data_IF_306530445264
#
_entry.id   IF_306530445264
#
_cell.length_a   1.000
_cell.length_b   1.000
_cell.length_c   1.000
_cell.angle_alpha   90.00
_cell.angle_beta   90.00
_cell.angle_gamma   90.00
#
_symmetry.space_group_name_H-M   'P 1'
#
loop_
_entity.id
_entity.type
_entity.pdbx_description
1 polymer ?
#
# COMPACT_ATOMS: atom_id res chain seq x y z
N UNK A 1 -73.58 -32.20 -41.99
CA UNK A 1 -73.23 -30.57 -42.71
C UNK A 1 -72.30 -29.86 -41.45
N UNK A 2 -71.51 -29.60 -41.76
CA UNK A 2 -70.48 -28.64 -41.12
C UNK A 2 -70.03 -27.37 -41.80
N UNK A 3 -70.19 -26.26 -41.80
CA UNK A 3 -69.79 -25.18 -42.09
C UNK A 3 -68.03 -24.92 -41.35
N UNK A 4 -67.28 -24.28 -42.86
CA UNK A 4 -65.69 -24.38 -42.12
C UNK A 4 -65.71 -23.30 -42.02
N UNK A 5 -65.21 -22.39 -41.01
CA UNK A 5 -64.95 -20.73 -41.04
C UNK A 5 -63.91 -20.73 -41.42
N UNK A 6 -64.00 -19.38 -42.22
CA UNK A 6 -62.86 -19.19 -43.23
C UNK A 6 -61.99 -18.28 -42.02
N UNK A 7 -60.88 -18.62 -41.63
CA UNK A 7 -59.86 -17.57 -40.85
C UNK A 7 -59.21 -16.53 -41.53
N UNK A 8 -59.25 -15.54 -41.43
CA UNK A 8 -59.09 -14.25 -42.11
C UNK A 8 -57.38 -13.98 -41.50
N UNK A 9 -56.65 -13.91 -42.50
CA UNK A 9 -55.29 -13.68 -42.52
C UNK A 9 -54.79 -12.10 -41.94
N UNK A 10 -54.57 -12.00 -40.51
CA UNK A 10 -54.18 -10.64 -40.28
C UNK A 10 -52.88 -10.01 -41.41
N UNK A 11 -52.49 -9.43 -42.25
CA UNK A 11 -51.43 -8.57 -43.20
C UNK A 11 -50.65 -8.13 -42.03
N UNK A 12 -49.71 -8.39 -40.90
CA UNK A 12 -48.39 -7.13 -40.56
C UNK A 12 -48.57 -5.62 -41.80
N UNK A 13 -49.09 -4.60 -41.16
CA UNK A 13 -49.04 -3.10 -41.67
C UNK A 13 -47.56 -3.13 -41.82
N UNK A 14 -46.69 -3.45 -42.73
CA UNK A 14 -45.65 -2.62 -43.15
C UNK A 14 -45.42 -0.84 -42.59
N UNK A 15 -45.11 -0.86 -41.56
CA UNK A 15 -45.13 0.76 -41.17
C UNK A 15 -43.96 1.48 -42.43
N UNK A 16 -43.68 2.04 -43.32
CA UNK A 16 -43.16 2.55 -44.01
C UNK A 16 -42.68 4.27 -42.85
N UNK A 17 -41.45 3.35 -42.58
CA UNK A 17 -40.64 4.74 -42.03
C UNK A 17 -40.52 6.27 -43.08
N UNK A 18 -41.50 7.47 -42.94
CA UNK A 18 -40.69 8.51 -43.46
C UNK A 18 -39.82 8.54 -43.46
N UNK A 19 -38.71 9.58 -44.19
CA UNK A 19 -37.42 9.59 -44.98
C UNK A 19 -37.00 10.23 -43.78
N UNK A 20 -37.91 11.27 -43.36
CA UNK A 20 -38.31 12.47 -42.62
C UNK A 20 -37.52 11.72 -41.38
N UNK A 21 -38.26 10.77 -40.69
CA UNK A 21 -37.89 10.03 -39.39
C UNK A 21 -37.07 9.62 -39.05
N UNK A 22 -36.56 8.54 -40.73
CA UNK A 22 -34.85 8.16 -40.67
C UNK A 22 -34.08 9.08 -40.56
N UNK A 23 -33.75 10.38 -41.21
CA UNK A 23 -33.29 11.36 -41.12
C UNK A 23 -33.27 11.94 -39.81
N UNK A 24 -34.10 12.41 -39.11
CA UNK A 24 -34.19 12.51 -37.40
C UNK A 24 -33.77 11.75 -36.62
N UNK A 25 -33.67 10.23 -36.92
CA UNK A 25 -33.14 9.58 -35.77
C UNK A 25 -31.27 9.37 -36.10
N UNK A 26 -31.34 9.37 -37.21
CA UNK A 26 -29.92 9.54 -37.34
C UNK A 26 -28.82 10.85 -37.00
N UNK A 27 -30.07 11.45 -36.68
CA UNK A 27 -29.07 13.16 -36.60
C UNK A 27 -29.38 13.16 -35.22
N UNK A 28 -30.28 12.46 -34.15
CA UNK A 28 -30.00 12.53 -32.80
C UNK A 28 -29.10 11.66 -32.48
N UNK A 29 -28.60 10.14 -33.33
CA UNK A 29 -27.32 9.47 -33.05
C UNK A 29 -26.23 10.67 -32.90
N UNK A 30 -26.33 11.09 -33.87
CA UNK A 30 -24.60 11.93 -34.23
C UNK A 30 -24.99 12.74 -33.46
N UNK A 31 -25.56 13.65 -33.08
CA UNK A 31 -25.73 14.75 -31.64
C UNK A 31 -25.47 13.84 -30.08
N UNK A 32 -26.24 12.61 -30.13
CA UNK A 32 -25.44 11.70 -28.67
C UNK A 32 -24.34 11.38 -28.84
N UNK A 33 -23.65 10.89 -30.13
CA UNK A 33 -22.36 10.76 -30.47
C UNK A 33 -21.65 11.30 -29.73
N UNK A 34 -21.63 12.58 -30.25
CA UNK A 34 -20.80 13.98 -30.16
C UNK A 34 -20.80 14.66 -28.65
N UNK A 35 -22.18 14.29 -28.16
CA UNK A 35 -22.24 15.01 -26.72
C UNK A 35 -21.28 13.70 -25.57
N UNK A 36 -21.78 12.29 -26.03
CA UNK A 36 -20.68 11.73 -25.35
C UNK A 36 -18.80 11.55 -25.43
N UNK A 37 -18.76 11.66 -26.96
CA UNK A 37 -17.51 12.43 -27.17
C UNK A 37 -16.46 13.06 -26.30
N UNK A 38 -17.41 14.74 -26.37
CA UNK A 38 -17.29 15.69 -25.98
C UNK A 38 -17.12 15.47 -24.25
N UNK A 39 -18.10 14.58 -23.78
CA UNK A 39 -18.21 14.01 -22.35
C UNK A 39 -16.55 13.39 -21.65
N UNK A 40 -16.43 12.32 -22.67
CA UNK A 40 -15.27 11.72 -22.01
C UNK A 40 -13.97 12.60 -22.24
N UNK A 41 -13.66 13.21 -23.57
CA UNK A 41 -12.96 14.04 -23.88
C UNK A 41 -12.76 15.34 -22.27
N UNK A 42 -13.89 15.94 -21.69
CA UNK A 42 -13.27 16.66 -20.93
C UNK A 42 -13.19 15.92 -19.42
N UNK A 43 -14.01 14.26 -19.33
CA UNK A 43 -13.26 14.04 -18.09
C UNK A 43 -11.68 13.41 -18.29
N UNK A 44 -11.41 12.85 -19.92
CA UNK A 44 -9.71 12.51 -19.62
C UNK A 44 -9.07 14.05 -19.62
N UNK A 45 -9.53 15.17 -20.25
CA UNK A 45 -8.46 16.55 -20.11
C UNK A 45 -8.55 16.69 -19.11
N UNK A 46 -9.26 16.41 -18.01
CA UNK A 46 -9.50 16.90 -16.30
C UNK A 46 -8.95 15.84 -16.00
N UNK A 47 -8.52 14.41 -16.41
CA UNK A 47 -7.90 13.26 -15.52
C UNK A 47 -6.68 13.98 -14.90
N UNK A 48 -6.59 13.63 -13.36
CA UNK A 48 -5.37 14.13 -12.99
C UNK A 48 -4.21 13.92 -13.43
N UNK A 49 -3.53 14.86 -13.87
CA UNK A 49 -1.71 14.72 -14.35
C UNK A 49 -1.03 13.62 -13.03
N UNK A 50 -0.28 12.84 -13.84
CA UNK A 50 0.95 11.92 -12.79
C UNK A 50 1.25 12.85 -11.92
N UNK A 51 1.34 12.96 -10.71
CA UNK A 51 1.76 14.08 -9.97
C UNK A 51 3.38 13.89 -10.07
N UNK A 52 3.90 15.26 -10.47
CA UNK A 52 5.56 15.46 -11.17
C UNK A 52 6.63 14.40 -9.77
N UNK A 53 7.51 14.51 -10.35
CA UNK A 53 8.21 14.13 -9.32
C UNK A 53 8.99 14.79 -8.39
N UNK A 54 9.26 14.35 -7.20
CA UNK A 54 9.73 15.14 -6.06
C UNK A 54 11.23 15.43 -6.17
N UNK A 55 11.31 16.66 -5.78
CA UNK A 55 12.98 17.06 -6.01
C UNK A 55 13.57 15.71 -5.03
N UNK A 56 14.64 16.14 -4.69
CA UNK A 56 15.41 15.43 -3.89
C UNK A 56 15.49 15.90 -2.91
N UNK A 57 15.56 17.67 -3.05
CA UNK A 57 16.48 18.40 -2.07
C UNK A 57 14.94 19.28 -1.78
N UNK A 58 13.58 18.84 -2.03
CA UNK A 58 12.53 19.72 -1.91
C UNK A 58 12.86 19.42 -0.21
N UNK A 59 12.57 20.85 0.67
CA UNK A 59 11.83 21.11 2.02
C UNK A 59 11.29 20.23 2.79
N UNK A 60 11.46 19.27 4.14
CA UNK A 60 10.78 18.84 4.85
C UNK A 60 9.14 19.68 5.13
N UNK A 61 8.39 18.61 4.99
CA UNK A 61 6.90 18.94 5.21
C UNK A 61 6.78 18.75 7.04
N UNK A 62 6.64 19.86 7.61
CA UNK A 62 5.57 19.87 9.03
C UNK A 62 4.50 18.83 8.66
N UNK A 63 4.04 18.15 9.37
CA UNK A 63 2.65 17.04 8.80
C UNK A 63 2.28 16.73 10.47
N UNK A 64 1.01 17.03 11.07
CA UNK A 64 0.46 16.54 12.26
C UNK A 64 -0.37 15.42 12.16
N UNK A 65 -0.20 14.56 12.79
CA UNK A 65 -0.91 13.29 13.11
C UNK A 65 -1.70 13.10 14.83
N UNK A 66 -2.50 13.27 14.96
CA UNK A 66 -3.17 12.91 16.30
C UNK A 66 -2.00 14.58 17.07
N UNK A 67 -1.93 14.33 18.17
CA UNK A 67 -1.27 15.84 18.92
C UNK A 67 0.60 16.35 18.63
N UNK A 68 1.26 15.34 17.33
CA UNK A 68 2.57 14.79 17.26
C UNK A 68 2.82 15.70 15.54
N UNK A 69 3.74 16.19 15.97
CA UNK A 69 3.87 16.65 14.08
C UNK A 69 5.33 15.94 14.21
N UNK A 70 5.22 15.51 12.84
CA UNK A 70 6.12 14.81 11.86
C UNK A 70 6.81 15.72 10.88
N UNK A 71 8.03 15.74 11.01
CA UNK A 71 8.87 16.99 9.58
C UNK A 71 9.56 15.16 8.89
N UNK A 72 9.23 15.51 7.64
CA UNK A 72 9.30 14.48 6.79
C UNK A 72 9.52 14.63 5.55
N UNK A 73 10.75 14.22 4.47
CA UNK A 73 10.65 14.29 3.35
C UNK A 73 9.66 14.12 2.29
N UNK A 74 9.14 15.14 1.36
CA UNK A 74 7.99 14.91 0.32
C UNK A 74 8.06 13.43 -0.07
N UNK A 75 9.83 13.37 -0.85
CA UNK A 75 9.67 11.94 -1.60
C UNK A 75 9.59 10.91 -0.58
N UNK A 76 9.70 11.17 0.54
CA UNK A 76 9.29 9.58 1.65
C UNK A 76 7.73 9.56 1.63
N UNK A 77 6.98 10.47 0.84
CA UNK A 77 5.38 10.41 0.91
C UNK A 77 4.50 9.37 0.33
N UNK A 78 4.47 8.20 0.42
CA UNK A 78 3.37 7.37 -0.48
C UNK A 78 2.74 8.26 -1.51
N UNK A 79 1.86 8.88 -0.68
CA UNK A 79 0.22 9.17 -1.48
C UNK A 79 0.37 10.50 -2.04
N UNK A 80 0.39 10.93 -3.21
CA UNK A 80 0.16 12.34 -3.85
C UNK A 80 -0.35 13.40 -2.90
N UNK A 81 -1.63 12.88 -2.28
CA UNK A 81 -2.63 14.11 -1.79
C UNK A 81 -1.92 14.17 -0.11
N UNK A 82 -1.53 13.48 0.35
CA UNK A 82 -0.31 13.47 1.44
C UNK A 82 0.70 14.66 1.15
N UNK A 83 1.18 14.94 0.57
CA UNK A 83 2.16 15.64 0.60
C UNK A 83 1.90 17.14 0.47
N UNK A 84 1.40 17.62 1.89
CA UNK A 84 0.95 18.50 2.08
C UNK A 84 1.30 18.99 3.51
N UNK A 85 1.63 20.10 4.14
CA UNK A 85 1.88 20.58 5.16
C UNK A 85 0.27 20.36 6.20
N UNK A 86 0.63 20.53 7.55
CA UNK A 86 -0.66 20.86 8.43
C UNK A 86 -1.12 19.19 9.16
N UNK A 87 -2.52 19.02 9.69
CA UNK A 87 -3.20 18.00 9.96
C UNK A 87 -3.26 17.06 8.87
N UNK A 88 -3.02 15.63 9.19
CA UNK A 88 -3.66 14.98 8.49
C UNK A 88 -4.36 13.40 9.32
N UNK A 89 -5.51 12.48 8.98
CA UNK A 89 -5.42 11.54 9.69
C UNK A 89 -4.61 10.64 10.03
N UNK A 90 -3.61 10.41 8.37
CA UNK A 90 -3.20 9.34 8.23
C UNK A 90 -1.85 9.46 7.46
N UNK A 91 -0.66 8.71 7.92
CA UNK A 91 0.34 9.46 6.89
C UNK A 91 1.30 7.78 6.25
N UNK A 92 1.68 7.95 5.20
CA UNK A 92 2.27 6.48 4.51
C UNK A 92 3.33 6.94 4.12
N UNK A 93 4.59 6.11 4.49
CA UNK A 93 5.95 6.70 4.25
C UNK A 93 6.35 5.52 3.40
N UNK A 94 7.68 5.34 2.63
CA UNK A 94 8.38 4.29 2.42
C UNK A 94 9.80 5.25 2.40
N UNK A 95 10.58 4.45 3.09
CA UNK A 95 12.36 4.48 3.16
C UNK A 95 13.27 3.29 2.52
N UNK A 96 13.89 3.44 2.15
CA UNK A 96 15.07 2.32 1.49
C UNK A 96 16.05 2.53 2.65
N UNK A 97 16.18 0.86 2.96
CA UNK A 97 17.02 0.45 3.85
C UNK A 97 18.29 -0.22 3.32
N UNK A 98 19.22 0.01 4.24
CA UNK A 98 18.92 0.31 5.53
C UNK A 98 19.43 1.91 5.90
N UNK A 99 19.56 2.93 4.84
CA UNK A 99 20.03 4.24 4.68
C UNK A 99 18.67 5.32 5.52
N UNK A 100 17.46 4.64 5.67
CA UNK A 100 16.43 5.03 5.65
C UNK A 100 16.21 6.39 4.90
N UNK A 101 16.57 6.35 3.88
CA UNK A 101 16.59 7.37 3.13
C UNK A 101 15.11 7.21 1.77
N UNK A 102 14.76 8.92 1.23
CA UNK A 102 13.57 8.63 0.21
C UNK A 102 13.94 7.72 -0.47
N UNK A 103 13.08 6.83 -1.28
CA UNK A 103 13.50 5.63 -2.35
C UNK A 103 13.60 6.60 -3.16
N UNK A 104 14.76 7.04 -4.32
CA UNK A 104 14.90 7.24 -5.65
C UNK A 104 13.51 7.32 -6.54
N UNK A 105 13.21 8.13 -7.39
CA UNK A 105 12.01 8.00 -8.56
C UNK A 105 12.69 7.19 -9.43
N UNK A 106 12.08 6.38 -9.81
CA UNK A 106 12.88 5.15 -10.86
C UNK A 106 12.03 5.95 -11.67
N UNK A 107 13.32 6.81 -12.60
CA UNK A 107 13.80 6.99 -13.80
C UNK A 107 12.60 6.89 -14.99
N UNK A 108 11.35 7.17 -15.33
CA UNK A 108 10.68 6.34 -16.38
C UNK A 108 11.21 6.04 -17.69
N UNK A 109 12.40 6.57 -17.71
CA UNK A 109 13.34 5.95 -19.28
C UNK A 109 14.06 4.79 -19.01
N UNK A 110 14.62 3.96 -17.78
CA UNK A 110 14.62 2.34 -17.38
C UNK A 110 13.68 1.96 -17.82
N UNK A 111 12.13 2.18 -17.26
CA UNK A 111 10.93 1.39 -17.77
C UNK A 111 10.56 1.04 -19.27
N UNK A 112 11.22 1.89 -20.06
CA UNK A 112 11.24 2.13 -21.30
C UNK A 112 11.72 1.54 -22.12
N UNK A 113 12.91 1.27 -21.42
CA UNK A 113 14.29 0.60 -22.17
C UNK A 113 14.20 -0.93 -22.14
N UNK A 114 13.10 -1.16 -20.66
CA UNK A 114 13.36 -2.55 -20.19
C UNK A 114 12.63 -3.38 -21.78
N UNK A 115 11.86 -2.62 -22.31
CA UNK A 115 10.90 -3.20 -23.79
C UNK A 115 11.43 -3.37 -24.70
N UNK A 116 12.86 -2.82 -24.91
CA UNK A 116 13.92 -3.25 -26.17
C UNK A 116 14.92 -4.01 -26.14
N UNK A 117 15.62 -3.85 -24.70
CA UNK A 117 17.33 -4.55 -24.50
C UNK A 117 16.66 -5.64 -24.11
N UNK A 118 17.31 -6.44 -25.16
CA UNK A 118 18.40 -8.46 -25.16
C UNK A 118 18.79 -8.81 -23.65
N UNK A 119 19.45 -7.42 -23.19
CA UNK A 119 20.79 -7.76 -22.33
C UNK A 119 19.81 -8.03 -21.04
N UNK A 120 18.28 -8.12 -20.45
CA UNK A 120 17.43 -7.86 -19.60
C UNK A 120 17.21 -9.72 -19.46
N UNK A 121 16.95 -10.19 -20.82
CA UNK A 121 17.17 -11.78 -20.56
C UNK A 121 17.49 -12.46 -20.36
N UNK A 122 18.64 -12.10 -20.29
CA UNK A 122 20.10 -13.61 -19.25
C UNK A 122 20.12 -13.07 -18.35
N UNK A 123 19.56 -12.82 -17.31
CA UNK A 123 19.97 -12.82 -15.91
C UNK A 123 19.09 -13.53 -15.14
N UNK A 124 19.65 -14.31 -14.38
CA UNK A 124 19.06 -15.19 -13.10
C UNK A 124 18.29 -14.71 -12.49
N UNK A 125 16.12 -15.46 -12.11
CA UNK A 125 15.81 -14.47 -11.13
C UNK A 125 16.30 -14.21 -9.85
N UNK A 126 17.11 -13.18 -9.59
CA UNK A 126 17.40 -12.73 -7.90
C UNK A 126 19.15 -12.52 -8.55
N UNK A 127 19.49 -12.51 -9.53
CA UNK A 127 20.76 -11.69 -9.52
C UNK A 127 20.71 -10.12 -9.64
N UNK A 128 21.76 -9.56 -8.83
CA UNK A 128 21.43 -7.99 -8.52
C UNK A 128 22.64 -7.30 -8.86
N UNK A 129 23.31 -6.29 -9.36
CA UNK A 129 24.04 -5.65 -9.67
C UNK A 129 24.63 -4.68 -8.27
N UNK A 130 25.49 -4.87 -7.87
CA UNK A 130 25.99 -3.97 -6.40
C UNK A 130 25.81 -2.63 -6.79
N UNK A 131 24.82 -2.78 -5.96
CA UNK A 131 24.21 -0.98 -5.48
C UNK A 131 22.66 -0.78 -5.73
N UNK A 132 22.33 -1.98 -7.08
CA UNK A 132 21.02 -2.14 -7.20
C UNK A 132 20.07 -2.48 -6.19
N UNK A 133 19.31 -1.73 -6.01
CA UNK A 133 17.93 -1.78 -4.67
C UNK A 133 16.94 -2.61 -5.09
N UNK A 134 16.47 -3.28 -4.89
CA UNK A 134 15.27 -3.98 -4.99
C UNK A 134 13.96 -4.07 -4.14
N UNK A 135 12.94 -4.39 -4.76
CA UNK A 135 11.69 -3.95 -4.13
C UNK A 135 11.69 -4.48 -2.27
N UNK A 136 12.74 -5.88 -2.32
CA UNK A 136 12.82 -6.09 -0.64
C UNK A 136 13.61 -4.97 0.28
N UNK A 137 14.31 -4.51 -0.38
CA UNK A 137 14.90 -3.27 0.39
C UNK A 137 14.69 -1.97 0.62
N UNK A 138 13.10 -1.99 1.28
CA UNK A 138 12.08 -0.69 1.50
C UNK A 138 11.16 -1.32 2.75
N UNK A 139 10.89 -0.71 3.52
CA UNK A 139 10.38 -0.26 4.75
C UNK A 139 9.26 0.49 4.30
N UNK A 140 8.07 0.35 4.72
CA UNK A 140 6.60 1.24 4.88
C UNK A 140 6.90 1.18 6.49
N UNK A 141 6.26 2.65 6.26
CA UNK A 141 5.78 3.38 7.80
C UNK A 141 4.52 3.69 7.68
N UNK A 142 3.64 3.56 8.08
CA UNK A 142 2.34 3.84 8.59
C UNK A 142 2.22 4.66 10.07
N UNK A 143 1.43 6.21 9.22
CA UNK A 143 1.68 7.14 10.63
C UNK A 143 -0.06 7.30 11.59
N UNK A 144 -0.69 6.98 12.44
CA UNK A 144 -1.81 7.12 12.17
C UNK A 144 -2.18 7.20 13.77
N UNK A 145 -3.17 8.18 14.42
CA UNK A 145 -4.40 8.50 15.74
C UNK A 145 -4.03 7.30 16.28
N UNK A 146 -3.84 6.92 17.72
CA UNK A 146 -3.22 6.12 18.21
C UNK A 146 -4.79 5.18 18.74
N UNK A 147 -5.60 6.30 19.07
CA UNK A 147 -7.05 5.70 19.79
C UNK A 147 -6.97 5.34 20.86
N UNK A 148 -6.19 5.73 21.49
CA UNK A 148 -6.73 4.63 22.64
C UNK A 148 -5.95 3.30 23.20
N UNK A 149 -5.16 3.16 22.37
CA UNK A 149 -4.44 1.86 21.89
C UNK A 149 -3.46 1.46 22.77
N UNK A 150 -3.14 0.27 23.85
CA UNK A 150 -2.04 -0.14 24.38
C UNK A 150 -0.84 0.21 23.73
N UNK A 151 0.20 0.21 24.53
CA UNK A 151 1.40 0.34 23.90
C UNK A 151 2.09 -1.24 23.76
N UNK A 152 2.49 -1.97 22.79
CA UNK A 152 2.99 -2.64 22.12
C UNK A 152 3.54 -4.06 22.94
N UNK A 153 4.34 -3.65 24.21
CA UNK A 153 4.64 -4.56 25.29
C UNK A 153 3.59 -4.94 26.28
N UNK A 154 2.84 -3.96 26.62
CA UNK A 154 1.24 -4.14 27.29
C UNK A 154 0.23 -5.12 26.69
N UNK A 155 0.39 -4.48 25.29
CA UNK A 155 -0.55 -5.21 24.30
C UNK A 155 -0.04 -6.90 24.09
N UNK A 156 1.41 -6.89 24.39
CA UNK A 156 1.70 -8.46 24.63
C UNK A 156 1.42 -8.95 25.67
N UNK A 157 1.09 -8.68 27.08
CA UNK A 157 0.95 -9.19 28.29
C UNK A 157 -0.67 -9.09 28.58
N UNK A 158 -1.17 -8.43 27.95
CA UNK A 158 -2.64 -8.54 28.27
C UNK A 158 -3.47 -9.22 27.69
N UNK A 159 -3.01 -9.05 26.23
CA UNK A 159 -3.79 -9.82 25.03
C UNK A 159 -3.34 -10.40 24.62
N UNK A 160 -1.86 -10.01 23.46
CA UNK A 160 -1.64 -11.50 22.58
C UNK A 160 -1.21 -12.70 22.96
N UNK A 161 -0.38 -12.84 24.69
CA UNK A 161 -0.30 -14.15 25.39
C UNK A 161 -1.38 -15.01 25.59
N UNK A 162 -2.57 -14.53 25.27
CA UNK A 162 -3.79 -15.54 25.27
C UNK A 162 -4.06 -16.08 24.39
N UNK A 163 -3.49 -15.56 22.83
CA UNK A 163 -3.98 -16.02 21.54
C UNK A 163 -2.85 -17.02 20.92
N UNK A 164 -1.37 -16.75 21.81
CA UNK A 164 -0.32 -17.48 21.31
C UNK A 164 -0.18 -18.96 21.70
N UNK A 165 0.26 -20.17 21.03
CA UNK A 165 1.03 -21.49 21.52
C UNK A 165 1.84 -21.59 22.57
N UNK A 166 1.58 -23.02 23.14
CA UNK A 166 2.43 -22.83 24.81
C UNK A 166 4.52 -23.13 24.16
N UNK A 167 4.82 -23.23 23.14
CA UNK A 167 5.88 -23.63 22.90
C UNK A 167 6.47 -22.22 22.36
N UNK A 168 7.69 -21.78 22.23
CA UNK A 168 8.67 -21.03 21.59
C UNK A 168 9.37 -21.85 20.59
N UNK A 169 9.71 -21.12 19.40
CA UNK A 169 10.11 -21.53 18.46
C UNK A 169 11.91 -20.95 19.01
N UNK A 170 12.91 -21.76 18.24
CA UNK A 170 14.13 -21.08 18.45
C UNK A 170 14.91 -20.27 17.79
N UNK A 171 15.10 -18.85 17.76
CA UNK A 171 15.11 -18.01 17.26
C UNK A 171 16.72 -16.97 17.51
N UNK A 172 17.38 -16.65 16.57
CA UNK A 172 18.32 -15.83 17.54
C UNK A 172 18.84 -14.83 18.43
N UNK A 173 19.56 -14.76 19.32
CA UNK A 173 20.33 -13.55 19.68
C UNK A 173 18.86 -13.31 20.76
N UNK A 174 18.59 -13.84 21.65
CA UNK A 174 17.60 -13.48 22.37
C UNK A 174 15.91 -13.07 22.12
N UNK A 175 15.64 -13.64 20.73
CA UNK A 175 14.39 -13.22 20.28
C UNK A 175 13.45 -14.28 20.75
N UNK A 176 12.44 -14.31 21.23
CA UNK A 176 11.18 -15.04 21.47
C UNK A 176 10.59 -14.87 20.26
N UNK A 177 10.14 -16.17 19.52
CA UNK A 177 9.06 -16.31 18.79
C UNK A 177 8.10 -17.49 19.13
N UNK A 178 6.50 -17.35 19.04
CA UNK A 178 5.42 -17.83 18.88
C UNK A 178 4.67 -17.93 18.18
N UNK A 179 4.05 -19.05 17.68
CA UNK A 179 2.78 -18.82 16.28
C UNK A 179 1.13 -18.71 17.50
N UNK A 180 0.49 -17.74 16.64
CA UNK A 180 -0.51 -17.62 17.24
C UNK A 180 -1.39 -19.10 16.97
N UNK A 181 -2.40 -19.32 17.87
CA UNK A 181 -3.34 -19.96 17.72
C UNK A 181 -4.21 -19.96 16.29
N UNK A 182 -4.89 -21.45 15.58
CA UNK A 182 -5.70 -21.37 14.96
C UNK A 182 -7.11 -21.00 15.12
N UNK A 183 -7.81 -20.15 14.58
CA UNK A 183 -9.55 -19.69 15.22
C UNK A 183 -9.24 -18.05 15.99
N UNK A 184 -7.81 -17.70 16.47
CA UNK A 184 -8.12 -16.75 16.47
C UNK A 184 -7.85 -15.35 15.73
N UNK A 185 -7.63 -14.17 16.40
CA UNK A 185 -7.82 -12.95 15.16
C UNK A 185 -6.25 -12.47 14.12
N UNK A 186 -5.09 -13.65 15.18
CA UNK A 186 -4.07 -13.44 14.53
C UNK A 186 -3.76 -14.68 13.83
N UNK A 187 -4.80 -15.82 13.17
CA UNK A 187 -4.16 -16.84 12.73
C UNK A 187 -3.45 -16.62 11.49
N UNK A 188 -2.16 -17.59 11.22
CA UNK A 188 -1.52 -16.79 10.18
C UNK A 188 -0.29 -16.33 10.67
N UNK A 189 -0.21 -15.48 11.52
CA UNK A 189 1.29 -14.59 12.02
C UNK A 189 1.38 -15.56 13.39
N UNK A 190 2.94 -14.85 13.31
CA UNK A 190 3.74 -15.11 14.69
C UNK A 190 3.91 -14.28 15.08
N UNK A 191 4.20 -13.83 16.98
CA UNK A 191 4.68 -13.03 17.47
C UNK A 191 6.04 -13.55 18.00
N UNK A 192 6.74 -12.06 17.30
CA UNK A 192 7.96 -11.51 17.78
C UNK A 192 8.75 -10.81 19.05
N UNK A 193 9.77 -11.12 19.65
CA UNK A 193 9.72 -10.21 20.71
C UNK A 193 11.08 -10.60 21.45
N UNK A 194 11.90 -9.50 21.66
CA UNK A 194 13.08 -9.45 22.49
C UNK A 194 12.78 -9.92 23.70
N UNK A 195 13.16 -11.08 24.06
CA UNK A 195 12.75 -11.96 25.42
C UNK A 195 12.54 -11.12 26.88
N UNK A 196 13.59 -10.11 27.12
CA UNK A 196 14.09 -9.54 28.66
C UNK A 196 13.29 -7.82 28.07
N UNK A 197 13.38 -7.45 27.47
CA UNK A 197 12.69 -6.21 26.92
C UNK A 197 12.20 -5.53 25.89
N UNK A 198 10.76 -6.50 25.92
CA UNK A 198 9.97 -6.70 24.43
C UNK A 198 9.34 -5.05 23.92
N UNK A 199 10.01 -4.27 25.01
CA UNK A 199 9.76 -2.40 24.31
C UNK A 199 11.13 -2.23 23.66
N UNK A 200 12.00 -2.71 23.60
CA UNK A 200 12.62 -2.51 22.55
C UNK A 200 12.63 -2.94 20.67
N UNK A 201 12.24 -4.70 21.15
CA UNK A 201 11.66 -5.05 20.00
C UNK A 201 10.19 -6.28 20.29
N UNK A 202 9.17 -5.75 19.40
CA UNK A 202 7.98 -6.11 19.12
C UNK A 202 7.65 -6.42 17.89
N UNK A 203 7.61 -7.55 16.86
CA UNK A 203 6.91 -7.52 15.79
C UNK A 203 5.86 -8.75 15.93
N UNK A 204 4.59 -8.38 14.60
CA UNK A 204 4.05 -9.61 14.18
C UNK A 204 3.92 -9.92 12.85
N UNK A 205 4.35 -10.85 12.72
CA UNK A 205 4.87 -11.68 11.17
C UNK A 205 4.15 -12.16 10.57
N UNK A 206 3.88 -12.59 9.32
CA UNK A 206 3.11 -13.19 8.26
C UNK A 206 3.74 -14.38 8.58
N UNK A 207 3.10 -15.98 8.44
CA UNK A 207 3.85 -16.83 8.06
C UNK A 207 3.63 -17.23 6.77
N UNK A 208 5.58 -17.70 6.36
CA UNK A 208 5.57 -18.16 5.05
C UNK A 208 4.54 -18.38 4.64
N UNK A 209 3.94 -18.73 3.06
CA UNK A 209 2.91 -19.51 2.59
C UNK A 209 3.37 -19.98 1.52
N UNK A 210 3.47 -21.10 0.56
CA UNK A 210 3.94 -21.54 -0.66
C UNK A 210 2.95 -20.90 -1.92
N UNK A 211 3.64 -19.90 -2.52
CA UNK A 211 3.15 -19.52 -3.44
C UNK A 211 2.31 -18.16 -3.59
N UNK A 212 2.36 -17.44 -2.19
CA UNK A 212 2.13 -16.26 -1.84
C UNK A 212 3.52 -15.21 -2.13
N UNK A 213 3.41 -14.06 -1.86
CA UNK A 213 4.75 -12.95 -1.87
C UNK A 213 5.17 -13.03 -0.36
N UNK A 214 6.61 -13.00 -0.37
CA UNK A 214 7.32 -13.07 0.33
C UNK A 214 6.83 -12.44 2.18
N UNK A 215 6.55 -13.10 3.18
CA UNK A 215 6.11 -12.96 4.38
C UNK A 215 6.68 -11.29 4.68
N UNK A 216 5.82 -10.42 5.63
CA UNK A 216 6.39 -9.30 5.93
C UNK A 216 6.07 -9.30 7.69
N UNK A 217 6.97 -8.87 8.38
CA UNK A 217 7.15 -8.41 9.44
C UNK A 217 5.95 -6.72 10.07
N UNK A 218 5.34 -6.86 11.07
CA UNK A 218 4.70 -5.71 11.42
C UNK A 218 5.57 -5.32 12.96
N UNK A 219 6.34 -3.96 12.79
CA UNK A 219 6.68 -3.54 14.37
C UNK A 219 5.74 -1.99 14.85
N UNK A 220 5.30 -1.72 15.63
CA UNK A 220 4.79 -0.72 16.50
C UNK A 220 5.30 0.36 17.21
N UNK A 221 5.32 1.98 17.71
CA UNK A 221 5.67 2.37 18.72
C UNK A 221 4.82 3.72 18.69
N UNK A 222 3.76 3.51 20.40
CA UNK A 222 3.32 4.61 20.09
C UNK A 222 4.13 5.79 20.86
N UNK A 223 3.93 7.58 19.80
CA UNK A 223 4.52 8.26 20.04
C UNK A 223 3.83 9.82 19.81
N UNK A 224 3.79 10.29 20.86
CA UNK A 224 2.55 11.66 20.78
C UNK A 224 1.19 11.71 20.73
N UNK A 225 0.79 10.32 20.94
CA UNK A 225 -0.69 10.00 21.14
C UNK A 225 -0.85 9.63 19.35
N UNK A 226 0.52 8.93 18.35
CA UNK A 226 0.25 8.70 17.09
C UNK A 226 1.09 6.92 17.52
N UNK A 227 0.29 6.45 16.61
CA UNK A 227 1.21 4.54 16.31
C UNK A 227 1.67 5.00 14.92
N UNK A 228 3.04 4.52 15.29
CA UNK A 228 3.53 4.36 14.44
C UNK A 228 4.19 2.97 13.87
N UNK A 229 3.62 2.80 12.67
CA UNK A 229 3.62 1.12 12.40
C UNK A 229 4.97 0.94 11.41
N UNK A 230 6.57 0.24 11.37
CA UNK A 230 6.38 -0.12 10.29
C UNK A 230 6.68 -1.55 9.90
N UNK A 231 6.60 -1.66 8.30
CA UNK A 231 6.32 -3.13 8.13
C UNK A 231 7.94 -3.52 7.44
N UNK A 232 8.78 -4.75 7.19
CA UNK A 232 9.73 -5.42 6.91
C UNK A 232 9.62 -6.35 6.16
N UNK A 233 10.59 -7.12 5.35
CA UNK A 233 10.21 -8.15 5.58
C UNK A 233 11.19 -9.75 6.65
N UNK A 234 10.24 -10.67 6.69
CA UNK A 234 9.66 -11.40 7.66
C UNK A 234 11.85 -12.48 7.51
N UNK A 235 12.12 -11.95 6.74
CA UNK A 235 13.83 -12.62 6.41
C UNK A 235 14.63 -11.47 7.78
N UNK A 236 14.26 -10.25 7.85
CA UNK A 236 15.05 -9.87 8.49
C UNK A 236 14.80 -9.71 9.92
N UNK A 237 14.13 -10.59 10.39
CA UNK A 237 14.08 -11.08 12.09
C UNK A 237 15.67 -12.20 12.26
N UNK A 238 16.51 -12.61 10.93
CA UNK A 238 17.53 -13.08 11.73
C UNK A 238 18.75 -11.29 12.46
N UNK A 239 18.38 -10.88 11.49
CA UNK A 239 19.06 -9.18 12.15
C UNK A 239 18.23 -8.18 12.84
N UNK A 240 16.87 -8.65 13.94
CA UNK A 240 16.23 -7.95 14.33
C UNK A 240 16.85 -6.95 15.49
N UNK A 241 17.94 -6.85 15.65
CA UNK A 241 18.49 -5.55 16.19
C UNK A 241 19.00 -4.45 15.51
N UNK A 242 19.35 -4.83 13.83
CA UNK A 242 19.41 -3.69 12.85
C UNK A 242 17.85 -2.85 12.42
N UNK A 243 16.95 -3.54 12.44
CA UNK A 243 15.40 -3.89 12.56
C UNK A 243 15.21 -2.40 13.53
N UNK A 244 15.17 -3.08 14.69
CA UNK A 244 15.13 -2.05 15.83
C UNK A 244 15.51 -0.93 16.16
N UNK A 245 16.91 -0.86 15.83
CA UNK A 245 17.75 0.39 15.68
C UNK A 245 17.63 1.04 14.81
N UNK A 246 17.16 1.03 13.35
CA UNK A 246 16.91 1.39 12.13
C UNK A 246 15.31 2.24 12.74
N UNK A 247 14.63 1.76 12.96
CA UNK A 247 13.41 2.09 13.14
C UNK A 247 13.74 3.24 14.68
N UNK A 248 14.21 2.86 15.86
CA UNK A 248 14.54 4.14 16.58
C UNK A 248 15.21 5.01 15.38
N UNK A 249 16.21 5.32 14.97
CA UNK A 249 16.87 6.11 14.14
C UNK A 249 15.61 6.60 13.10
N UNK A 250 15.14 6.09 12.54
CA UNK A 250 13.82 6.67 11.99
C UNK A 250 13.02 7.59 12.89
N UNK A 251 12.21 7.20 14.13
CA UNK A 251 11.51 7.82 14.70
C UNK A 251 12.31 9.24 15.31
N UNK A 252 13.50 9.17 15.79
CA UNK A 252 14.46 10.31 16.42
C UNK A 252 14.74 11.45 14.58
N UNK A 253 14.64 10.81 13.47
CA UNK A 253 14.37 11.65 12.25
C UNK A 253 13.31 12.24 11.97
N UNK A 254 12.36 11.23 12.29
CA UNK A 254 10.81 12.31 11.72
C UNK A 254 10.62 13.07 13.08
N UNK A 255 11.05 13.34 13.90
CA UNK A 255 10.29 14.17 14.76
C UNK A 255 11.17 15.21 14.95
N UNK A 256 10.73 16.34 14.88
CA UNK A 256 11.58 17.79 15.24
C UNK A 256 12.53 17.71 16.37
N UNK A 257 13.07 18.24 16.28
CA UNK A 257 14.10 17.98 17.37
C UNK A 257 13.32 19.21 18.56
N UNK A 258 13.35 18.56 19.59
CA UNK A 258 12.66 19.61 20.82
C UNK A 258 13.64 21.04 20.76
N UNK A 259 13.06 22.31 21.02
CA UNK A 259 13.71 23.40 20.99
C UNK A 259 14.19 23.75 22.25
#
# INVERSE_FOLDING_TARGET
MVDVAYGARVRPARRRHSRRAMVAMAGLVVVGGVAVAAGMWSVWARWPATPAPVAADAPHLPIVVAAETFTVAPGAIRMAMQRRPGPQERLDLVYAWPDLTPPRPVDPVTTGAIAGDRIASDRLPGERLPGERGPGDRVYVTIAPAAGALEPAERLRVLWLRYVRDMLEPAPDGLAVVEFRDGTPYQGEDLAWEENAPEKFLARCERPTPGRPPATCLTEKIVGGAVVTMRFPREWLADWHKVADGFSRLLVTVRPKAG
#
